data_IF_883419544689
#
_entry.id   IF_883419544689
#
_cell.length_a   1.000
_cell.length_b   1.000
_cell.length_c   1.000
_cell.angle_alpha   90.00
_cell.angle_beta   90.00
_cell.angle_gamma   90.00
#
_symmetry.space_group_name_H-M   'P 1'
#
loop_
_entity.id
_entity.type
_entity.pdbx_description
1 polymer ?
#
# COMPACT_ATOMS: atom_id res chain seq x y z
N UNK A 1 -39.24 -12.80 -3.33
CA UNK A 1 -38.45 -11.54 -3.15
C UNK A 1 -36.93 -11.87 -2.67
N UNK A 2 -36.40 -11.77 -3.85
CA UNK A 2 -34.96 -12.00 -3.65
C UNK A 2 -34.53 -11.20 -2.39
N UNK A 3 -33.63 -11.55 -1.41
CA UNK A 3 -32.88 -11.10 -0.66
C UNK A 3 -31.08 -10.79 -0.93
N UNK A 4 -30.56 -9.75 -0.82
CA UNK A 4 -28.99 -10.05 -1.01
C UNK A 4 -28.56 -9.30 -0.09
N UNK A 5 -26.96 -10.32 0.75
CA UNK A 5 -26.46 -9.13 1.45
C UNK A 5 -25.78 -8.79 0.33
N UNK A 6 -25.46 -7.46 0.40
CA UNK A 6 -24.19 -6.32 0.33
C UNK A 6 -23.51 -5.86 1.36
N UNK A 7 -22.16 -6.48 1.06
CA UNK A 7 -21.04 -6.07 1.83
C UNK A 7 -19.84 -5.36 1.27
N UNK A 8 -18.83 -4.64 1.87
CA UNK A 8 -17.79 -4.33 1.19
C UNK A 8 -16.31 -4.02 2.74
N UNK A 9 -15.36 -4.09 1.89
CA UNK A 9 -14.11 -3.37 2.62
C UNK A 9 -14.08 -4.26 3.68
N UNK A 10 -14.00 -5.98 3.60
CA UNK A 10 -13.45 -6.85 4.50
C UNK A 10 -11.97 -6.78 5.22
N UNK A 11 -11.26 -5.93 4.36
CA UNK A 11 -9.63 -5.65 4.66
C UNK A 11 -9.03 -7.00 5.42
N UNK A 12 -9.47 -8.16 5.07
CA UNK A 12 -8.71 -9.73 5.83
C UNK A 12 -9.38 -9.57 6.95
N UNK A 13 -10.64 -9.03 7.61
CA UNK A 13 -10.91 -9.34 8.81
C UNK A 13 -12.03 -10.60 8.96
N UNK A 14 -11.40 -11.90 8.73
CA UNK A 14 -12.43 -13.16 8.94
C UNK A 14 -12.73 -12.90 10.14
N UNK A 15 -12.82 -12.60 11.81
CA UNK A 15 -13.87 -12.54 13.00
C UNK A 15 -15.14 -11.68 12.46
N UNK A 16 -14.87 -10.31 11.78
CA UNK A 16 -15.95 -9.72 11.56
C UNK A 16 -16.80 -9.76 10.07
N UNK A 17 -16.55 -10.92 9.16
CA UNK A 17 -16.71 -11.41 8.37
C UNK A 17 -17.90 -12.77 8.84
N UNK A 18 -17.30 -13.55 9.71
CA UNK A 18 -17.68 -14.65 10.36
C UNK A 18 -18.72 -14.15 10.90
N UNK A 19 -18.85 -13.21 11.98
CA UNK A 19 -19.84 -12.69 12.54
C UNK A 19 -20.95 -12.06 11.86
N UNK A 20 -20.74 -11.63 10.68
CA UNK A 20 -21.91 -10.88 9.62
C UNK A 20 -22.46 -12.24 8.89
N UNK A 21 -21.72 -12.99 8.18
CA UNK A 21 -22.23 -14.39 8.03
C UNK A 21 -23.23 -14.81 8.85
N UNK A 22 -22.72 -15.21 10.02
CA UNK A 22 -23.48 -15.77 10.89
C UNK A 22 -25.38 -14.85 11.40
N UNK A 23 -25.17 -13.86 11.24
CA UNK A 23 -26.11 -12.77 11.69
C UNK A 23 -27.57 -12.50 10.85
N UNK A 24 -26.95 -13.03 9.74
CA UNK A 24 -28.04 -12.15 8.47
C UNK A 24 -27.85 -13.99 7.24
N UNK A 25 -26.77 -14.54 7.34
CA UNK A 25 -26.82 -16.11 6.38
C UNK A 25 -28.47 -16.55 6.43
N UNK A 26 -28.87 -16.62 6.92
CA UNK A 26 -30.34 -17.30 6.86
C UNK A 26 -31.82 -16.11 6.31
N UNK A 27 -31.36 -15.50 5.99
CA UNK A 27 -31.76 -14.25 6.13
C UNK A 27 -31.65 -13.86 4.45
N UNK A 28 -31.16 -13.77 4.20
CA UNK A 28 -30.17 -13.59 2.08
C UNK A 28 -30.51 -14.93 1.07
N UNK A 29 -30.30 -14.54 0.22
CA UNK A 29 -30.40 -16.00 -1.03
C UNK A 29 -29.14 -15.66 -1.50
N UNK A 30 -28.54 -14.51 -1.41
CA UNK A 30 -27.31 -14.26 -1.97
C UNK A 30 -26.06 -13.27 -1.66
N UNK A 31 -25.37 -12.91 -1.62
CA UNK A 31 -23.87 -12.40 -1.35
C UNK A 31 -23.41 -11.67 -2.23
N UNK A 32 -22.85 -10.23 -2.38
CA UNK A 32 -21.97 -9.28 -3.25
C UNK A 32 -21.57 -8.44 -2.37
N UNK A 33 -20.39 -8.52 -2.75
CA UNK A 33 -18.56 -7.93 -2.14
C UNK A 33 -18.24 -7.07 -3.40
N UNK A 34 -18.65 -6.00 -2.77
CA UNK A 34 -17.90 -4.46 -3.46
C UNK A 34 -16.71 -4.12 -3.34
N UNK A 35 -15.92 -4.96 -2.88
CA UNK A 35 -14.20 -5.25 -3.05
C UNK A 35 -13.95 -4.87 -1.75
N UNK A 36 -12.24 -4.89 -1.95
CA UNK A 36 -11.30 -4.25 -0.45
C UNK A 36 -11.39 -5.93 0.06
N UNK A 37 -11.23 -6.99 -0.57
CA UNK A 37 -10.98 -8.21 0.35
C UNK A 37 -10.07 -8.62 1.07
N UNK A 38 -8.98 -7.82 0.69
CA UNK A 38 -7.69 -8.17 0.62
C UNK A 38 -7.44 -6.31 1.60
N UNK A 39 -6.71 -5.98 2.56
CA UNK A 39 -6.13 -4.88 2.54
C UNK A 39 -4.96 -4.79 3.72
N UNK A 40 -5.40 -4.13 4.84
CA UNK A 40 -4.84 -3.75 5.81
C UNK A 40 -4.68 -4.80 6.74
N UNK A 41 -5.50 -5.99 6.97
CA UNK A 41 -5.31 -6.67 8.14
C UNK A 41 -5.11 -8.49 7.05
N UNK A 42 -4.88 -9.36 8.21
CA UNK A 42 -3.61 -10.44 7.57
C UNK A 42 -4.33 -11.30 7.14
N UNK A 43 -5.89 -12.09 7.53
CA UNK A 43 -6.39 -13.18 7.57
C UNK A 43 -7.22 -13.28 6.05
N UNK A 44 -6.43 -12.74 4.81
CA UNK A 44 -7.36 -12.53 3.31
C UNK A 44 -7.09 -14.16 3.23
N UNK A 45 -6.38 -14.99 3.08
CA UNK A 45 -6.79 -16.10 2.82
C UNK A 45 -7.81 -16.95 3.23
N UNK A 46 -8.16 -16.99 4.58
CA UNK A 46 -9.57 -17.68 5.06
C UNK A 46 -10.33 -16.86 5.32
N UNK A 47 -10.39 -15.29 4.86
CA UNK A 47 -11.37 -14.41 4.20
C UNK A 47 -11.85 -14.71 2.66
N UNK A 48 -10.97 -15.02 1.86
CA UNK A 48 -11.38 -15.69 0.50
C UNK A 48 -11.60 -17.11 0.53
N UNK A 49 -11.65 -18.02 1.35
CA UNK A 49 -12.10 -19.18 1.51
C UNK A 49 -13.83 -18.99 2.18
N UNK A 50 -13.75 -18.02 2.91
CA UNK A 50 -15.47 -17.64 3.16
C UNK A 50 -16.40 -17.55 2.06
N UNK A 51 -15.77 -16.51 1.23
CA UNK A 51 -16.28 -15.84 0.50
C UNK A 51 -16.72 -16.79 -0.53
N UNK A 52 -15.88 -17.26 -1.18
CA UNK A 52 -16.11 -18.45 -2.38
C UNK A 52 -16.87 -19.91 -1.44
N UNK A 53 -16.88 -20.12 -0.11
CA UNK A 53 -17.80 -21.16 0.36
C UNK A 53 -19.14 -20.79 0.56
N UNK A 54 -19.23 -19.63 0.93
CA UNK A 54 -20.89 -18.98 1.20
C UNK A 54 -21.57 -18.49 -0.75
N UNK A 55 -20.19 -18.70 -1.83
CA UNK A 55 -20.83 -18.10 -2.89
C UNK A 55 -21.08 -16.76 -3.16
N UNK A 56 -20.48 -15.95 -2.63
CA UNK A 56 -20.08 -14.70 -2.74
C UNK A 56 -19.85 -13.97 -4.35
N UNK A 57 -20.70 -13.16 -4.69
CA UNK A 57 -20.25 -12.22 -6.09
C UNK A 57 -19.29 -11.49 -5.82
N UNK A 58 -18.07 -11.28 -5.92
CA UNK A 58 -17.47 -10.07 -5.99
C UNK A 58 -17.03 -9.61 -7.09
N UNK A 59 -16.33 -8.32 -6.88
CA UNK A 59 -15.63 -7.32 -7.74
C UNK A 59 -14.59 -6.81 -6.72
N UNK A 60 -13.07 -6.61 -7.51
CA UNK A 60 -11.94 -6.09 -6.63
C UNK A 60 -12.06 -4.71 -6.00
N UNK A 61 -12.06 -4.54 -5.31
CA UNK A 61 -11.34 -3.22 -4.89
C UNK A 61 -9.88 -2.49 -4.88
N UNK A 62 -9.59 -1.23 -4.66
CA UNK A 62 -8.52 -0.75 -4.91
C UNK A 62 -7.34 -1.53 -3.94
N UNK A 63 -7.52 -1.90 -3.02
CA UNK A 63 -6.25 -2.75 -2.23
C UNK A 63 -6.28 -4.26 -2.78
N UNK A 64 -7.37 -4.96 -3.31
CA UNK A 64 -7.51 -6.65 -4.03
C UNK A 64 -5.99 -6.13 -5.12
N UNK A 65 -6.87 -4.77 -5.99
CA UNK A 65 -6.11 -4.30 -7.35
C UNK A 65 -4.72 -4.51 -7.02
N UNK A 66 -4.44 -3.54 -5.96
CA UNK A 66 -2.68 -3.23 -5.86
C UNK A 66 -2.13 -4.38 -5.20
N UNK A 67 -2.70 -5.57 -4.31
CA UNK A 67 -2.17 -6.65 -3.99
C UNK A 67 -1.33 -7.61 -5.26
N UNK A 68 -2.43 -8.01 -5.57
CA UNK A 68 -2.15 -8.27 -7.22
C UNK A 68 -0.95 -7.91 -8.08
N UNK A 69 -1.57 -6.86 -8.33
CA UNK A 69 -0.48 -5.95 -9.14
C UNK A 69 0.90 -5.64 -8.86
N UNK A 70 1.62 -6.12 -7.70
CA UNK A 70 2.61 -5.38 -7.11
C UNK A 70 2.75 -3.82 -6.74
N UNK A 71 1.76 -2.82 -6.83
CA UNK A 71 1.25 -1.49 -7.31
C UNK A 71 1.39 -1.32 -5.56
N UNK A 72 1.57 0.26 -4.87
CA UNK A 72 1.23 0.91 -3.91
C UNK A 72 0.17 1.26 -4.12
N UNK A 73 -0.68 1.73 -3.20
CA UNK A 73 -2.14 2.18 -2.45
C UNK A 73 -2.10 3.88 -2.75
N UNK A 74 -2.80 4.32 -3.72
CA UNK A 74 -2.96 5.97 -3.95
C UNK A 74 -3.04 6.80 -2.84
N UNK A 75 -2.62 7.47 -1.96
CA UNK A 75 -2.50 8.33 -0.73
C UNK A 75 -2.81 7.44 0.40
N UNK A 76 -2.51 6.45 0.49
CA UNK A 76 -2.29 5.53 1.86
C UNK A 76 -1.00 4.70 2.23
N UNK A 77 0.04 5.80 2.85
CA UNK A 77 1.13 4.06 3.12
C UNK A 77 1.09 3.49 4.15
N UNK A 78 -0.02 3.37 4.83
CA UNK A 78 -0.48 2.36 5.70
C UNK A 78 -1.04 1.33 5.08
N UNK A 79 -1.85 1.43 4.17
CA UNK A 79 -2.39 0.18 3.49
C UNK A 79 -1.50 -0.09 2.79
N UNK A 80 0.00 0.60 1.65
CA UNK A 80 1.06 0.14 1.50
C UNK A 80 1.64 -0.70 2.04
N UNK A 81 1.90 -0.57 3.04
CA UNK A 81 2.67 -1.53 3.76
C UNK A 81 2.46 -2.60 4.63
N UNK A 82 0.68 -2.59 4.58
CA UNK A 82 0.01 -3.43 5.08
C UNK A 82 -0.18 -4.96 3.89
N UNK A 83 -0.48 -4.52 3.15
CA UNK A 83 0.04 -5.03 1.22
C UNK A 83 1.37 -5.67 0.99
N UNK A 84 2.17 -5.11 1.46
CA UNK A 84 3.82 -5.45 1.82
C UNK A 84 3.65 -7.05 2.16
N UNK A 85 3.50 -6.54 3.64
CA UNK A 85 3.58 -8.07 4.38
C UNK A 85 2.85 -9.04 3.79
N UNK A 86 1.50 -8.40 3.35
CA UNK A 86 0.32 -9.47 2.83
C UNK A 86 1.08 -10.42 1.97
N UNK A 87 1.49 -9.63 0.85
CA UNK A 87 2.14 -10.63 -0.52
C UNK A 87 3.39 -11.62 0.15
N UNK A 88 3.86 -11.38 1.03
CA UNK A 88 4.53 -12.47 1.65
C UNK A 88 3.84 -13.88 2.25
N UNK A 89 2.75 -13.50 2.48
CA UNK A 89 2.32 -14.35 3.12
C UNK A 89 0.69 -15.28 2.86
N UNK A 90 0.38 -14.53 1.68
CA UNK A 90 -1.39 -14.90 0.88
C UNK A 90 -0.69 -15.75 0.18
N UNK A 91 -1.10 -16.68 0.01
CA UNK A 91 -1.05 -18.39 -0.89
C UNK A 91 -1.33 -17.88 -1.67
N UNK A 92 -0.37 -18.81 -2.71
CA UNK A 92 -0.55 -18.11 -4.44
C UNK A 92 -2.01 -18.58 -4.90
N UNK A 93 -2.61 -19.53 -4.13
CA UNK A 93 -4.19 -19.89 -4.61
C UNK A 93 -5.22 -18.73 -4.69
N UNK A 94 -4.74 -17.82 -3.32
CA UNK A 94 -5.57 -16.69 -3.29
C UNK A 94 -5.18 -15.48 -4.23
N UNK A 95 -4.10 -15.27 -4.16
CA UNK A 95 -3.00 -14.73 -5.37
C UNK A 95 -3.89 -15.04 -6.65
N UNK A 96 -4.20 -15.80 -7.06
CA UNK A 96 -4.49 -16.31 -8.26
C UNK A 96 -6.13 -15.84 -8.04
N UNK A 97 -6.89 -16.74 -7.08
CA UNK A 97 -8.61 -16.03 -7.54
C UNK A 97 -9.03 -14.42 -7.29
N UNK A 98 -8.24 -13.77 -6.43
CA UNK A 98 -8.17 -12.12 -6.34
C UNK A 98 -8.19 -11.89 -7.96
N UNK A 99 -6.42 -12.54 -8.50
CA UNK A 99 -6.41 -11.95 -9.91
C UNK A 99 -7.38 -12.09 -11.33
N UNK A 100 -8.25 -13.19 -10.80
CA UNK A 100 -9.85 -13.32 -11.52
C UNK A 100 -10.83 -12.72 -11.34
N UNK A 101 -10.69 -12.33 -10.12
CA UNK A 101 -11.99 -11.18 -10.08
C UNK A 101 -12.27 -9.77 -10.74
N UNK A 102 -13.42 -9.57 -11.30
CA UNK A 102 -13.78 -8.18 -12.41
C UNK A 102 -13.43 -7.02 -11.29
N UNK A 103 -12.75 -5.85 -11.96
CA UNK A 103 -13.00 -4.50 -11.20
C UNK A 103 -14.20 -3.99 -10.92
N UNK A 104 -15.31 -4.59 -12.12
CA UNK A 104 -16.56 -4.65 -12.15
C UNK A 104 -17.43 -5.37 -12.51
N UNK A 105 -18.73 -5.15 -11.67
CA UNK A 105 -19.94 -5.94 -12.29
C UNK A 105 -21.14 -5.15 -12.70
N UNK A 106 -21.72 -5.69 -13.85
CA UNK A 106 -23.17 -5.35 -14.09
C UNK A 106 -24.26 -6.88 -14.42
N UNK A 107 -24.77 -7.08 -12.68
CA UNK A 107 -26.09 -8.01 -12.67
C UNK A 107 -27.03 -7.69 -13.42
N UNK A 108 -28.11 -8.89 -13.66
CA UNK A 108 -30.10 -8.76 -13.83
C UNK A 108 -30.09 -10.18 -12.89
N UNK A 109 -30.96 -9.32 -12.14
CA UNK A 109 -31.68 -10.22 -10.59
C UNK A 109 -32.82 -9.53 -10.37
N UNK A 110 -33.75 -10.43 -10.53
CA UNK A 110 -35.38 -10.54 -10.96
C UNK A 110 -35.78 -9.06 -11.56
N UNK A 111 -35.09 -9.08 -12.52
CA UNK A 111 -35.48 -7.95 -13.97
C UNK A 111 -35.09 -6.77 -13.20
N UNK A 112 -34.18 -6.51 -12.64
CA UNK A 112 -33.42 -5.26 -11.84
C UNK A 112 -32.06 -4.70 -12.33
N UNK A 113 -31.58 -4.29 -13.12
CA UNK A 113 -30.17 -3.88 -13.17
C UNK A 113 -29.38 -3.78 -11.55
N UNK A 114 -28.14 -4.28 -11.44
CA UNK A 114 -27.39 -4.37 -10.51
C UNK A 114 -25.82 -3.97 -10.59
N UNK A 115 -25.51 -2.85 -10.56
CA UNK A 115 -24.08 -2.51 -11.18
C UNK A 115 -23.44 -2.04 -9.56
N UNK A 116 -21.97 -3.08 -9.37
CA UNK A 116 -21.47 -3.54 -8.50
C UNK A 116 -20.23 -2.60 -8.88
N UNK A 117 -19.55 -1.62 -8.02
CA UNK A 117 -18.40 -1.06 -8.43
C UNK A 117 -17.31 -0.75 -6.84
N UNK A 118 -16.05 -0.60 -6.62
CA UNK A 118 -15.71 -0.35 -5.25
C UNK A 118 -15.65 0.72 -5.28
N UNK A 119 -15.13 2.02 -6.21
CA UNK A 119 -15.06 3.38 -6.23
C UNK A 119 -16.75 4.01 -6.72
N UNK A 120 -17.05 4.69 -8.09
CA UNK A 120 -17.37 5.10 -8.39
C UNK A 120 -18.00 5.46 -10.15
N UNK A 121 -18.72 6.00 -10.83
CA UNK A 121 -18.52 5.84 -12.32
C UNK A 121 -17.78 6.52 -12.82
N UNK A 122 -16.69 7.66 -12.32
CA UNK A 122 -15.77 8.21 -12.56
C UNK A 122 -14.59 7.55 -12.85
N UNK A 123 -14.55 6.18 -11.43
CA UNK A 123 -13.26 5.46 -11.41
C UNK A 123 -13.68 4.20 -10.72
N UNK A 124 -14.01 2.98 -11.23
CA UNK A 124 -14.55 2.07 -10.71
C UNK A 124 -13.87 1.27 -9.54
N UNK A 125 -12.33 1.94 -9.11
CA UNK A 125 -11.94 1.39 -8.05
C UNK A 125 -11.21 2.28 -7.20
N UNK A 126 -10.67 4.19 -7.71
CA UNK A 126 -10.18 4.74 -6.39
C UNK A 126 -11.10 5.82 -6.33
N UNK A 127 -11.97 5.93 -6.89
CA UNK A 127 -13.00 7.59 -6.39
C UNK A 127 -13.77 7.03 -5.37
N UNK A 128 -14.11 8.53 -4.53
CA UNK A 128 -14.24 8.30 -3.56
C UNK A 128 -16.06 8.80 -3.46
N UNK A 129 -16.97 8.10 -3.79
CA UNK A 129 -18.30 8.68 -3.31
C UNK A 129 -18.46 9.09 -2.39
N UNK A 130 -18.49 10.43 -1.65
CA UNK A 130 -18.83 10.64 0.01
C UNK A 130 -20.30 11.43 -0.29
N UNK A 131 -21.13 11.28 -1.28
CA UNK A 131 -22.29 11.96 -1.00
C UNK A 131 -22.86 12.04 -2.67
N UNK A 132 -24.49 11.54 -3.20
CA UNK A 132 -24.87 10.98 -3.88
C UNK A 132 -25.35 12.57 -4.92
N UNK A 133 -24.65 13.03 -6.05
CA UNK A 133 -24.56 13.73 -6.32
C UNK A 133 -25.94 13.42 -7.70
N UNK A 134 -25.99 15.08 -8.93
CA UNK A 134 -26.87 14.76 -10.06
C UNK A 134 -26.08 13.88 -11.02
N UNK A 135 -24.54 13.80 -11.07
CA UNK A 135 -24.32 12.96 -11.91
C UNK A 135 -24.63 11.26 -11.69
N UNK A 136 -24.26 10.91 -10.37
CA UNK A 136 -24.03 10.24 -9.96
C UNK A 136 -25.85 9.14 -10.08
N UNK A 137 -26.65 10.25 -9.64
CA UNK A 137 -28.13 9.94 -9.92
C UNK A 137 -28.33 9.39 -11.29
N UNK A 138 -27.97 10.25 -12.19
CA UNK A 138 -28.13 9.94 -13.84
C UNK A 138 -27.27 8.71 -13.93
N UNK A 139 -26.13 8.60 -13.18
CA UNK A 139 -25.47 7.11 -13.81
C UNK A 139 -26.41 5.73 -13.12
N UNK A 140 -27.23 6.29 -11.49
CA UNK A 140 -28.26 5.34 -10.99
C UNK A 140 -29.42 4.91 -11.74
N UNK A 141 -30.20 5.83 -12.91
CA UNK A 141 -31.60 5.46 -13.11
C UNK A 141 -31.59 4.29 -13.98
N UNK A 142 -32.58 4.21 -13.78
CA UNK A 142 -33.04 2.34 -13.83
C UNK A 142 -31.96 1.59 -13.76
N UNK A 143 -31.45 1.92 -11.92
CA UNK A 143 -30.60 0.76 -11.57
C UNK A 143 -30.38 0.83 -10.24
N UNK A 144 -29.64 -1.08 -9.44
CA UNK A 144 -29.28 -0.22 -8.19
C UNK A 144 -28.04 -0.54 -8.71
N UNK A 145 -26.81 1.05 -7.58
CA UNK A 145 -25.49 0.90 -7.60
C UNK A 145 -25.35 0.66 -6.22
N UNK A 146 -24.40 -0.72 -6.44
CA UNK A 146 -23.49 -0.87 -4.95
C UNK A 146 -22.29 -0.90 -4.89
N UNK A 147 -21.60 0.23 -3.40
CA UNK A 147 -20.79 1.35 -3.89
C UNK A 147 -19.68 0.37 -2.67
N UNK A 148 -18.21 0.67 -2.25
CA UNK A 148 -17.34 0.37 -1.11
C UNK A 148 -16.44 1.71 -1.19
N UNK A 149 -14.90 1.49 -0.73
CA UNK A 149 -14.05 2.27 -0.47
C UNK A 149 -14.25 3.18 0.15
N UNK A 150 -15.13 3.91 0.44
CA UNK A 150 -15.05 4.92 1.42
C UNK A 150 -15.42 4.41 2.82
N UNK A 151 -15.94 3.34 3.38
CA UNK A 151 -16.12 2.32 4.43
C UNK A 151 -17.40 2.83 4.86
N UNK A 152 -18.06 4.24 5.06
CA UNK A 152 -19.63 4.43 5.35
C UNK A 152 -20.60 4.23 4.82
N UNK A 153 -21.31 3.60 5.44
CA UNK A 153 -22.73 3.29 5.22
C UNK A 153 -23.62 4.67 4.17
N UNK A 154 -23.97 4.86 3.09
CA UNK A 154 -24.91 4.98 2.07
C UNK A 154 -26.10 4.95 1.48
N UNK A 155 -27.06 5.01 1.28
CA UNK A 155 -28.43 5.04 0.98
C UNK A 155 -29.28 6.05 0.85
N UNK A 156 -29.89 6.06 -0.96
CA UNK A 156 -30.16 7.31 -1.80
C UNK A 156 -30.87 6.20 -2.70
N UNK A 157 -32.33 6.54 -2.24
CA UNK A 157 -33.25 5.32 -3.20
C UNK A 157 -34.49 6.76 -4.06
N UNK A 158 -34.33 6.34 -4.73
CA UNK A 158 -35.55 7.18 -5.84
C UNK A 158 -36.16 6.56 -6.47
N UNK A 159 -37.49 7.20 -7.03
CA UNK A 159 -38.29 6.48 -7.99
C UNK A 159 -37.93 5.33 -8.94
N UNK A 160 -36.44 5.58 -9.38
CA UNK A 160 -35.80 4.69 -10.65
C UNK A 160 -34.62 4.26 -10.24
N UNK A 161 -34.46 4.71 -8.93
CA UNK A 161 -32.66 4.08 -8.71
C UNK A 161 -32.71 4.10 -7.17
N UNK A 162 -31.72 3.11 -6.99
CA UNK A 162 -31.11 3.40 -5.76
C UNK A 162 -29.19 3.64 -6.19
N UNK A 163 -28.60 3.98 -5.08
CA UNK A 163 -27.45 4.09 -4.73
C UNK A 163 -26.97 3.34 -2.97
N UNK A 164 -26.52 2.21 -2.99
CA UNK A 164 -26.19 1.97 -1.64
C UNK A 164 -24.59 1.63 -1.46
N UNK A 165 -23.68 2.07 -0.09
CA UNK A 165 -22.55 2.31 0.00
C UNK A 165 -22.94 0.82 1.32
N UNK A 166 -22.69 -0.16 1.64
CA UNK A 166 -23.13 -1.18 2.69
C UNK A 166 -21.97 -0.42 4.44
N UNK A 167 -20.74 0.39 3.80
CA UNK A 167 -20.01 0.56 4.53
C UNK A 167 -19.48 -0.23 4.54
N UNK A 168 -18.63 -1.05 5.92
CA UNK A 168 -17.56 -1.69 5.93
C UNK A 168 -17.70 -2.75 6.90
N UNK A 169 -17.38 -3.82 6.46
CA UNK A 169 -17.20 -5.41 7.16
C UNK A 169 -16.06 -5.04 8.53
N UNK A 170 -14.67 -5.13 7.89
CA UNK A 170 -13.74 -5.23 8.35
C UNK A 170 -12.70 -3.93 9.16
N UNK A 171 -13.27 -2.61 8.38
CA UNK A 171 -12.68 -1.35 9.03
C UNK A 171 -13.78 -0.07 8.90
N UNK A 172 -14.69 -0.17 9.45
CA UNK A 172 -15.57 0.90 9.68
C UNK A 172 -14.81 2.24 10.53
N UNK A 173 -15.84 3.64 9.77
CA UNK A 173 -15.11 4.71 10.33
C UNK A 173 -15.91 5.48 10.65
N UNK A 174 -16.59 5.78 10.86
CA UNK A 174 -17.74 6.64 12.08
C UNK A 174 -17.07 6.45 13.59
N UNK A 175 -16.40 5.69 13.89
CA UNK A 175 -16.28 5.47 15.06
C UNK A 175 -16.78 4.45 16.22
N UNK A 176 -17.72 3.73 15.42
CA UNK A 176 -18.06 2.37 16.15
C UNK A 176 -17.63 1.61 15.68
N UNK A 177 -17.06 0.14 15.89
CA UNK A 177 -16.44 -0.95 16.02
C UNK A 177 -17.05 -2.23 15.03
N UNK A 178 -18.53 -2.00 15.27
CA UNK A 178 -19.25 -3.19 14.94
C UNK A 178 -18.86 -3.10 13.76
N UNK A 179 -19.02 -4.18 12.70
CA UNK A 179 -18.68 -4.87 11.48
C UNK A 179 -20.35 -4.40 10.70
N UNK A 180 -20.23 -4.15 9.54
CA UNK A 180 -21.17 -3.15 8.84
C UNK A 180 -21.66 -4.15 7.57
N UNK A 181 -23.17 -4.21 7.45
CA UNK A 181 -23.39 -4.82 5.83
C UNK A 181 -24.83 -4.26 5.93
N UNK A 182 -25.32 -4.53 4.94
CA UNK A 182 -26.84 -4.59 4.43
C UNK A 182 -27.30 -5.59 3.64
N UNK A 183 -29.11 -5.92 3.92
CA UNK A 183 -29.64 -7.01 3.43
C UNK A 183 -30.71 -5.54 2.44
N UNK A 184 -30.49 -5.81 0.99
CA UNK A 184 -31.49 -5.58 -0.34
C UNK A 184 -32.16 -6.60 -0.15
N UNK A 185 -33.61 -5.81 -0.46
CA UNK A 185 -34.70 -6.27 -1.03
C UNK A 185 -34.75 -6.14 -2.54
N UNK A 186 -34.45 -6.48 -3.33
CA UNK A 186 -34.30 -6.44 -4.96
C UNK A 186 -35.74 -5.61 -5.69
N UNK A 187 -36.38 -6.17 -5.35
CA UNK A 187 -37.71 -5.98 -5.76
C UNK A 187 -38.17 -4.24 -5.62
N UNK A 188 -38.50 -4.14 -4.06
CA UNK A 188 -38.53 -2.88 -3.88
C UNK A 188 -37.76 -1.53 -3.43
N UNK A 189 -36.09 -2.50 -3.64
CA UNK A 189 -35.05 -1.44 -3.30
C UNK A 189 -34.97 -1.15 -2.09
N UNK A 190 -35.90 -1.74 -1.05
CA UNK A 190 -35.52 -0.88 0.24
C UNK A 190 -34.19 -1.83 1.38
N UNK A 191 -33.50 -1.44 1.75
CA UNK A 191 -32.34 -1.70 2.59
C UNK A 191 -32.58 -1.78 3.79
N UNK A 192 -32.09 -2.98 4.65
CA UNK A 192 -31.92 -2.82 6.59
C UNK A 192 -30.64 -2.78 6.14
N UNK A 193 -29.82 -2.13 7.12
CA UNK A 193 -28.49 -1.71 7.56
C UNK A 193 -27.95 -2.34 8.76
N UNK A 194 -26.91 -3.65 8.97
CA UNK A 194 -26.76 -4.34 9.68
C UNK A 194 -25.40 -4.36 10.38
N UNK A 195 -25.31 -3.84 11.57
CA UNK A 195 -23.99 -3.99 12.21
C UNK A 195 -24.04 -4.93 13.93
N UNK A 196 -22.89 -5.47 13.64
CA UNK A 196 -22.78 -6.69 14.44
C UNK A 196 -21.15 -6.98 14.83
N UNK A 197 -21.00 -6.90 16.30
CA UNK A 197 -19.97 -7.19 17.27
C UNK A 197 -19.23 -8.20 16.48
N UNK A 198 -18.40 -8.13 16.71
CA UNK A 198 -17.06 -9.15 16.77
C UNK A 198 -16.10 -9.22 17.69
N UNK A 199 -15.23 -10.25 18.28
CA UNK A 199 -13.92 -10.59 18.70
C UNK A 199 -12.82 -10.22 17.44
N UNK A 200 -12.12 -9.10 18.21
CA UNK A 200 -10.87 -8.70 16.83
C UNK A 200 -9.43 -9.45 17.76
N UNK A 201 -9.63 -10.40 18.93
CA UNK A 201 -8.22 -10.96 19.27
C UNK A 201 -7.89 -11.71 18.10
N UNK A 202 -8.45 -12.48 17.45
CA UNK A 202 -7.78 -13.52 16.60
C UNK A 202 -6.61 -12.93 15.85
N UNK A 203 -7.20 -11.89 14.85
CA UNK A 203 -6.67 -10.88 13.90
C UNK A 203 -5.95 -10.20 14.60
N UNK A 204 -5.66 -9.84 15.51
CA UNK A 204 -4.93 -8.79 16.77
C UNK A 204 -3.84 -10.04 16.81
N UNK A 205 -3.68 -10.99 16.78
CA UNK A 205 -2.74 -11.70 17.19
C UNK A 205 -1.94 -12.33 16.23
N UNK A 206 -2.79 -12.42 14.66
CA UNK A 206 -2.27 -12.99 13.67
C UNK A 206 -1.24 -11.85 12.96
N UNK A 207 -1.76 -10.21 13.44
CA UNK A 207 -1.16 -8.96 13.30
C UNK A 207 0.10 -9.02 13.46
N UNK A 208 0.41 -9.32 15.23
CA UNK A 208 1.36 -9.19 16.16
C UNK A 208 2.54 -10.17 15.54
N UNK A 209 1.88 -11.83 15.12
CA UNK A 209 2.98 -12.86 14.88
C UNK A 209 3.56 -12.50 13.11
N UNK A 210 2.89 -11.75 12.91
CA UNK A 210 3.41 -11.69 11.09
C UNK A 210 4.27 -10.29 11.27
N UNK A 211 4.58 -9.47 12.25
CA UNK A 211 5.45 -8.54 12.94
C UNK A 211 4.72 -6.76 12.14
N UNK A 212 3.27 -6.85 12.13
CA UNK A 212 2.74 -5.85 12.15
C UNK A 212 3.06 -4.71 13.27
N UNK A 213 3.23 -3.42 12.71
CA UNK A 213 3.40 -2.81 13.67
C UNK A 213 1.95 -2.27 15.06
N UNK A 214 2.41 -2.04 15.80
CA UNK A 214 1.05 -2.10 16.94
C UNK A 214 -0.10 -1.01 16.59
N UNK A 215 0.35 0.05 15.78
CA UNK A 215 -1.22 0.60 15.54
C UNK A 215 -1.65 0.15 14.87
N UNK A 216 -1.37 -0.83 13.72
CA UNK A 216 -2.74 -2.06 13.01
C UNK A 216 -3.40 -2.58 14.22
N UNK A 217 -3.06 -3.58 15.45
CA UNK A 217 -4.16 -4.06 15.79
C UNK A 217 -4.78 -3.12 16.53
N UNK A 218 -4.12 -2.08 16.90
CA UNK A 218 -5.13 -0.78 17.70
C UNK A 218 -6.35 -0.07 17.20
N UNK A 219 -6.18 -0.28 16.20
CA UNK A 219 -7.49 0.15 15.03
C UNK A 219 -8.49 0.00 15.28
N UNK A 220 -8.48 -2.03 15.34
CA UNK A 220 -9.45 -2.28 16.06
C UNK A 220 -9.84 -2.38 17.08
N UNK A 221 -8.86 -2.03 18.24
CA UNK A 221 -9.53 -1.54 19.36
C UNK A 221 -9.90 -0.05 19.39
N UNK A 222 -9.69 0.74 19.09
CA UNK A 222 -10.17 2.28 19.34
C UNK A 222 -11.10 2.28 18.36
N UNK A 223 -11.39 1.89 17.00
CA UNK A 223 -12.41 2.13 15.49
C UNK A 223 -11.85 3.16 14.82
N UNK A 224 -10.61 3.74 14.99
CA UNK A 224 -9.74 4.84 14.91
C UNK A 224 -8.63 4.35 13.41
N UNK A 225 -8.95 4.72 12.31
CA UNK A 225 -8.07 4.41 11.06
C UNK A 225 -6.48 4.52 11.75
N UNK A 226 -5.67 3.71 11.24
CA UNK A 226 -4.37 3.42 12.03
C UNK A 226 -3.99 4.98 12.05
N UNK A 227 -3.46 5.09 13.53
CA UNK A 227 -3.19 6.61 13.65
C UNK A 227 -2.00 6.17 14.64
N UNK A 228 -0.95 6.95 14.64
CA UNK A 228 0.58 6.79 15.22
C UNK A 228 0.41 7.64 16.51
N UNK A 229 -0.09 6.83 17.68
CA UNK A 229 0.56 7.08 19.00
C UNK A 229 1.94 5.89 19.74
N UNK A 230 2.46 6.46 20.43
CA UNK A 230 4.01 6.06 20.62
C UNK A 230 4.84 6.31 19.38
N UNK A 231 6.04 5.94 20.03
CA UNK A 231 7.19 5.78 18.74
C UNK A 231 6.83 4.16 18.18
N UNK A 232 7.19 4.34 16.97
CA UNK A 232 7.16 2.66 16.35
C UNK A 232 8.62 2.57 16.84
N UNK A 233 8.65 0.87 16.53
CA UNK A 233 9.78 0.18 16.63
C UNK A 233 10.63 0.69 15.19
N UNK A 234 11.99 0.42 15.63
CA UNK A 234 12.92 0.89 14.43
C UNK A 234 12.74 -0.45 13.51
N UNK A 235 12.64 0.38 11.95
CA UNK A 235 12.41 0.02 11.02
C UNK A 235 13.88 -0.77 10.58
N UNK A 236 13.78 -2.05 10.71
CA UNK A 236 15.17 -3.18 10.54
C UNK A 236 15.06 -3.34 8.94
N UNK A 237 16.27 -3.07 8.48
CA UNK A 237 16.90 -2.72 7.41
C UNK A 237 18.22 -4.01 7.33
N UNK A 238 18.18 -4.22 5.83
CA UNK A 238 19.06 -4.94 4.90
C UNK A 238 19.72 -3.83 3.96
N UNK A 239 21.23 -4.03 4.03
CA UNK A 239 22.00 -3.53 3.32
C UNK A 239 22.15 -4.43 1.92
N UNK A 240 21.91 -3.95 0.76
CA UNK A 240 22.46 -5.16 -0.23
C UNK A 240 23.35 -4.14 -1.20
N UNK A 241 25.19 -5.21 -1.10
CA UNK A 241 26.29 -4.79 -0.83
C UNK A 241 27.54 -4.42 0.20
N UNK A 242 27.98 -5.08 0.16
CA UNK A 242 28.98 -5.30 1.45
C UNK A 242 30.32 -4.78 1.12
N UNK A 243 30.20 -3.39 0.37
CA UNK A 243 31.36 -2.80 0.10
C UNK A 243 31.17 -1.23 0.78
N UNK A 244 32.41 -0.48 0.62
CA UNK A 244 32.64 1.15 1.30
C UNK A 244 30.89 1.59 1.07
N UNK A 245 30.43 1.96 0.16
CA UNK A 245 29.11 3.11 -0.19
C UNK A 245 28.13 1.40 1.12
N UNK A 246 27.88 0.54 1.54
CA UNK A 246 27.29 -0.04 2.26
C UNK A 246 27.66 -0.09 3.52
N UNK A 247 28.71 0.44 4.14
CA UNK A 247 29.42 0.91 5.39
C UNK A 247 28.85 2.02 5.56
N UNK A 248 29.47 3.06 4.63
CA UNK A 248 28.49 4.26 4.59
C UNK A 248 27.32 4.50 5.08
N UNK A 249 25.95 3.65 4.18
CA UNK A 249 25.05 3.16 4.75
C UNK A 249 24.12 2.45 6.15
N UNK A 250 25.17 1.86 6.45
CA UNK A 250 25.34 1.25 7.76
C UNK A 250 25.45 2.71 8.65
N UNK A 251 26.43 3.37 8.89
CA UNK A 251 26.63 4.63 9.29
C UNK A 251 25.90 5.10 9.43
N UNK A 252 25.03 5.44 8.27
CA UNK A 252 23.48 6.43 7.77
C UNK A 252 22.77 5.65 8.54
N UNK A 253 22.17 4.17 8.77
CA UNK A 253 21.18 3.42 9.33
C UNK A 253 21.45 3.57 11.04
N UNK A 254 22.54 3.92 11.69
CA UNK A 254 22.86 3.79 13.00
C UNK A 254 22.73 5.29 13.39
N UNK A 255 22.81 6.38 12.45
CA UNK A 255 22.47 7.87 13.28
C UNK A 255 20.63 7.84 13.43
N UNK A 256 20.41 7.48 12.81
CA UNK A 256 18.94 7.36 13.00
C UNK A 256 18.16 6.50 13.94
N UNK A 257 17.06 6.98 14.79
CA UNK A 257 16.43 6.49 16.01
C UNK A 257 15.57 5.06 15.27
N UNK A 258 15.16 5.58 14.37
CA UNK A 258 14.02 4.74 13.61
C UNK A 258 14.75 4.18 13.05
N UNK A 259 15.49 3.36 12.30
CA UNK A 259 15.77 2.37 11.72
C UNK A 259 16.96 1.66 12.59
N UNK A 260 17.39 0.15 12.47
CA UNK A 260 18.19 -0.79 12.65
C UNK A 260 18.98 -1.65 11.76
N UNK A 261 19.95 -1.43 11.50
CA UNK A 261 20.64 -2.61 10.73
C UNK A 261 20.58 -3.97 11.09
N UNK A 262 19.71 -4.68 10.37
CA UNK A 262 19.69 -6.14 10.24
C UNK A 262 21.02 -7.20 10.05
N UNK A 263 21.81 -6.80 8.52
CA UNK A 263 22.74 -7.12 7.98
C UNK A 263 22.97 -6.76 6.80
N UNK A 264 23.63 -7.59 6.09
CA UNK A 264 24.17 -7.23 4.62
C UNK A 264 24.00 -8.34 3.76
N UNK A 265 23.65 -8.46 2.68
CA UNK A 265 23.46 -9.54 1.37
C UNK A 265 24.22 -8.84 0.44
N UNK A 266 25.16 -10.18 0.09
CA UNK A 266 26.26 -9.99 -0.95
C UNK A 266 26.39 -11.44 -1.51
N UNK A 267 26.23 -10.99 -2.69
CA UNK A 267 26.64 -12.59 -3.77
C UNK A 267 28.24 -12.90 -3.76
N UNK A 268 29.19 -12.21 -3.18
CA UNK A 268 30.67 -11.99 -3.30
C UNK A 268 31.19 -11.95 -1.59
N UNK A 269 30.36 -11.55 -0.97
CA UNK A 269 31.16 -11.62 0.89
C UNK A 269 30.49 -12.20 1.41
N UNK A 270 30.96 -13.08 3.13
CA UNK A 270 30.60 -13.73 3.47
C UNK A 270 31.11 -13.60 5.08
N UNK A 271 30.39 -13.82 6.22
CA UNK A 271 31.08 -13.96 7.24
C UNK A 271 30.24 -12.65 7.67
N UNK A 272 31.24 -11.55 8.30
CA UNK A 272 30.60 -10.10 8.95
C UNK A 272 31.30 -9.35 8.41
N UNK A 273 30.74 -8.31 7.77
CA UNK A 273 31.49 -6.67 7.36
C UNK A 273 30.97 -5.40 7.89
N UNK A 274 31.64 -4.32 8.07
CA UNK A 274 31.19 -3.16 8.71
C UNK A 274 30.51 -3.47 10.48
N UNK A 275 31.06 -4.27 11.24
CA UNK A 275 30.29 -4.97 12.16
C UNK A 275 29.13 -5.71 12.61
N UNK A 276 28.24 -6.04 10.59
CA UNK A 276 27.34 -6.47 10.93
C UNK A 276 27.22 -8.32 10.22
N UNK A 277 26.50 -8.84 9.93
CA UNK A 277 26.57 -10.18 9.73
C UNK A 277 26.14 -9.61 8.08
N UNK A 278 26.91 -10.79 7.40
CA UNK A 278 26.57 -11.16 5.74
C UNK A 278 25.87 -12.27 5.68
N UNK A 279 24.29 -11.59 5.73
CA UNK A 279 22.93 -13.08 6.08
C UNK A 279 22.84 -13.53 5.14
N UNK A 280 23.63 -13.58 4.04
CA UNK A 280 24.05 -14.48 2.47
C UNK A 280 23.74 -13.89 1.35
N UNK A 281 23.04 -14.27 0.31
CA UNK A 281 23.32 -13.78 -1.30
C UNK A 281 21.69 -12.86 -1.49
N UNK A 282 21.59 -12.06 -2.69
CA UNK A 282 20.98 -11.87 -3.18
C UNK A 282 19.82 -12.54 -3.60
N UNK A 283 20.13 -13.89 -3.88
CA UNK A 283 19.04 -14.88 -4.50
C UNK A 283 18.33 -15.28 -3.27
N UNK A 284 18.97 -15.10 -2.29
CA UNK A 284 18.38 -15.82 -0.69
C UNK A 284 17.26 -14.86 -0.18
N UNK A 285 17.15 -13.39 -0.45
CA UNK A 285 16.33 -12.45 0.04
C UNK A 285 15.10 -12.53 0.94
N UNK A 286 14.60 -13.07 -0.19
CA UNK A 286 12.96 -13.23 0.44
C UNK A 286 13.11 -13.86 1.91
N UNK A 287 13.82 -15.25 1.64
CA UNK A 287 13.71 -16.32 2.74
C UNK A 287 14.72 -15.65 4.22
N UNK A 288 15.77 -14.71 3.54
CA UNK A 288 16.56 -13.79 4.79
C UNK A 288 15.31 -12.50 4.98
N UNK A 289 15.20 -12.20 4.77
CA UNK A 289 13.91 -10.71 5.16
C UNK A 289 12.81 -11.59 5.86
N UNK A 290 12.04 -13.05 5.18
CA UNK A 290 11.42 -13.59 5.79
C UNK A 290 11.84 -13.63 7.85
N UNK A 291 13.34 -14.44 7.94
CA UNK A 291 13.65 -14.67 9.05
C UNK A 291 14.06 -13.10 10.01
N UNK A 292 14.49 -12.20 9.58
CA UNK A 292 14.68 -11.33 10.22
C UNK A 292 13.64 -10.56 10.21
N UNK A 293 12.39 -10.14 9.85
CA UNK A 293 11.46 -9.62 9.60
C UNK A 293 11.76 -8.53 8.98
N UNK A 294 12.43 -7.73 7.95
CA UNK A 294 12.64 -6.90 7.39
C UNK A 294 11.67 -6.75 6.13
N UNK A 295 11.90 -5.32 5.98
CA UNK A 295 10.75 -5.09 4.68
C UNK A 295 10.93 -4.13 3.61
N UNK A 296 11.91 -3.76 4.30
CA UNK A 296 13.28 -2.02 3.36
C UNK A 296 14.28 -3.18 3.58
N UNK A 297 14.44 -2.98 1.96
CA UNK A 297 16.13 -3.01 1.88
C UNK A 297 17.26 -2.18 1.43
N UNK A 298 18.22 -1.34 1.79
CA UNK A 298 19.15 -0.70 1.38
C UNK A 298 19.90 -1.16 -0.03
N UNK A 299 19.45 0.31 -0.88
CA UNK A 299 20.38 -0.88 -1.60
C UNK A 299 21.84 -0.14 -2.11
N UNK A 300 22.99 -0.72 -2.09
CA UNK A 300 24.45 0.10 -1.81
C UNK A 300 25.52 -0.17 -2.79
N UNK A 301 24.62 0.10 -4.10
CA UNK A 301 25.57 -0.29 -5.29
C UNK A 301 25.87 1.36 -6.08
N UNK A 302 26.98 1.56 -6.01
CA UNK A 302 27.50 2.57 -6.47
C UNK A 302 27.51 3.61 -7.93
N UNK A 303 27.49 2.38 -8.66
CA UNK A 303 26.93 2.65 -10.31
C UNK A 303 25.39 2.70 -10.54
N UNK A 304 25.15 3.65 -11.22
CA UNK A 304 23.57 3.57 -11.47
C UNK A 304 22.98 2.37 -12.25
N UNK A 305 23.27 1.63 -13.16
CA UNK A 305 23.14 0.88 -14.03
C UNK A 305 22.67 -0.41 -12.74
N UNK A 306 24.02 -0.84 -11.90
CA UNK A 306 24.32 -1.84 -11.40
C UNK A 306 22.98 -1.87 -10.12
N UNK A 307 23.02 -0.39 -9.46
CA UNK A 307 21.68 -0.22 -8.37
C UNK A 307 20.48 -0.38 -8.99
N UNK A 308 20.05 0.31 -10.36
CA UNK A 308 19.15 -0.33 -11.15
C UNK A 308 18.34 -1.75 -10.77
N UNK A 309 19.94 -2.81 -11.34
CA UNK A 309 19.51 -4.18 -11.40
C UNK A 309 18.95 -5.05 -10.15
N UNK A 310 20.00 -4.32 -9.00
CA UNK A 310 19.78 -5.28 -7.55
C UNK A 310 18.47 -4.54 -6.99
N UNK A 311 18.34 -2.89 -7.01
CA UNK A 311 16.76 -2.58 -6.71
C UNK A 311 15.78 -3.43 -7.37
N UNK A 312 15.57 -3.97 -8.51
CA UNK A 312 14.70 -4.31 -9.23
C UNK A 312 14.77 -5.78 -8.87
N UNK A 313 15.40 -6.39 -8.32
CA UNK A 313 15.53 -7.85 -7.43
C UNK A 313 15.21 -7.84 -6.63
N UNK A 314 15.51 -7.24 -5.53
CA UNK A 314 14.83 -6.61 -4.32
C UNK A 314 13.82 -6.45 -4.39
N UNK A 315 13.00 -5.79 -5.78
CA UNK A 315 11.42 -5.38 -5.28
C UNK A 315 10.85 -6.69 -6.18
N UNK A 316 11.52 -7.66 -6.60
CA UNK A 316 10.70 -8.90 -6.76
C UNK A 316 10.93 -10.21 -6.19
N UNK A 317 11.63 -9.77 -4.76
CA UNK A 317 12.02 -10.47 -3.75
C UNK A 317 10.55 -10.34 -2.99
N UNK A 318 9.87 -9.09 -3.22
CA UNK A 318 8.74 -8.65 -2.29
C UNK A 318 9.17 -8.09 -1.29
N UNK A 319 10.27 -7.35 -1.02
CA UNK A 319 10.61 -6.28 -0.24
C UNK A 319 11.12 -5.07 -1.03
N UNK A 320 10.98 -3.66 -0.41
CA UNK A 320 10.97 -2.77 -0.92
C UNK A 320 12.49 -2.22 -1.19
N UNK A 321 12.92 -1.37 -1.66
CA UNK A 321 14.11 -0.61 -2.01
C UNK A 321 13.87 0.28 -0.47
N UNK A 322 14.90 0.84 0.37
CA UNK A 322 14.98 1.41 1.63
C UNK A 322 15.14 3.22 1.26
N UNK A 323 14.29 4.13 1.36
CA UNK A 323 14.33 4.86 1.18
C UNK A 323 15.16 6.08 2.51
N UNK A 324 16.33 6.38 2.38
CA UNK A 324 16.99 6.94 3.56
C UNK A 324 17.92 8.43 3.36
N UNK A 325 17.35 8.98 4.19
CA UNK A 325 18.13 10.29 4.30
C UNK A 325 19.15 10.21 6.04
N UNK A 326 19.86 11.31 5.39
CA UNK A 326 20.76 11.23 6.80
C UNK A 326 20.25 12.32 7.38
N UNK A 327 20.44 12.57 8.94
CA UNK A 327 20.14 13.37 9.83
C UNK A 327 20.96 15.23 9.35
N UNK A 328 21.94 14.80 8.77
CA UNK A 328 22.55 16.22 8.50
C UNK A 328 22.14 16.88 7.46
N UNK A 329 21.33 15.80 6.60
CA UNK A 329 21.12 16.29 5.09
C UNK A 329 19.83 17.35 5.65
N UNK A 330 19.69 18.33 4.51
CA UNK A 330 17.96 19.06 4.22
C UNK A 330 17.75 19.01 3.47
N UNK A 331 16.15 18.66 3.78
CA UNK A 331 15.59 17.74 2.46
C UNK A 331 14.11 18.17 2.58
N UNK A 332 13.57 19.66 2.02
CA UNK A 332 12.55 20.71 1.73
C UNK A 332 11.13 19.89 2.34
N UNK A 333 10.19 19.82 3.14
CA UNK A 333 9.25 19.12 2.92
C UNK A 333 8.16 18.78 1.90
N UNK A 334 8.19 19.77 1.01
CA UNK A 334 7.63 19.78 -0.27
C UNK A 334 8.37 19.18 -1.47
N UNK A 335 9.60 18.92 -1.14
CA UNK A 335 10.43 17.62 -2.04
C UNK A 335 9.72 16.10 -2.05
N UNK A 336 9.40 15.45 -2.92
CA UNK A 336 9.05 13.94 -3.00
C UNK A 336 10.37 13.19 -3.71
N UNK A 337 10.38 12.07 -3.05
CA UNK A 337 11.35 11.29 -3.01
C UNK A 337 11.00 9.94 -2.80
N UNK A 338 11.35 9.32 -4.44
CA UNK A 338 10.68 8.24 -4.42
C UNK A 338 11.52 6.99 -3.76
N UNK A 339 11.50 5.20 -3.83
CA UNK A 339 11.14 4.61 -2.86
C UNK A 339 13.46 4.37 -3.68
N UNK A 340 14.11 4.01 -2.57
CA UNK A 340 16.13 3.41 -3.22
C UNK A 340 16.16 4.70 -3.09
N UNK A 341 15.69 5.77 -2.60
CA UNK A 341 16.21 7.26 -2.64
C UNK A 341 17.51 7.22 -1.31
N UNK A 342 18.56 7.43 -1.45
CA UNK A 342 19.67 7.67 -0.71
C UNK A 342 19.98 9.07 -0.36
N UNK A 343 19.85 9.56 0.44
CA UNK A 343 20.28 11.41 0.48
C UNK A 343 21.44 11.53 1.74
N UNK A 344 22.49 11.84 1.51
CA UNK A 344 23.62 11.79 2.52
C UNK A 344 23.95 13.02 3.09
N UNK A 345 24.62 13.10 4.20
CA UNK A 345 25.22 13.94 4.97
C UNK A 345 25.36 15.13 4.42
N UNK A 346 24.79 16.69 4.67
CA UNK A 346 25.02 17.92 4.76
C UNK A 346 24.67 18.04 2.94
N UNK A 347 23.53 17.20 2.20
CA UNK A 347 22.98 17.30 1.05
C UNK A 347 21.58 17.78 1.04
N UNK A 348 21.61 18.86 0.33
CA UNK A 348 20.14 19.80 0.01
C UNK A 348 19.40 19.62 -0.72
N UNK A 349 18.01 18.92 -0.78
CA UNK A 349 17.10 19.12 -1.68
C UNK A 349 16.06 19.73 -1.46
N UNK A 350 15.67 20.81 -1.99
CA UNK A 350 14.99 22.13 -2.21
C UNK A 350 13.80 22.06 -2.49
N UNK A 351 12.55 22.98 -2.45
CA UNK A 351 11.58 23.15 -2.52
C UNK A 351 10.89 22.40 -3.68
N UNK A 352 9.60 21.46 -4.01
CA UNK A 352 9.32 20.90 -5.25
C UNK A 352 9.81 20.21 -5.90
N UNK A 353 11.24 19.59 -5.34
CA UNK A 353 12.00 19.01 -6.20
C UNK A 353 11.66 17.36 -6.40
N UNK A 354 11.60 16.81 -7.27
CA UNK A 354 10.73 15.73 -7.73
C UNK A 354 12.35 14.47 -7.59
N UNK A 355 12.89 13.60 -6.98
CA UNK A 355 13.60 12.59 -6.97
C UNK A 355 12.62 11.19 -7.50
N UNK A 356 12.99 10.87 -8.27
CA UNK A 356 12.54 9.45 -8.84
C UNK A 356 13.08 7.88 -7.69
N UNK A 357 12.80 7.31 -8.17
CA UNK A 357 13.31 5.57 -7.92
C UNK A 357 14.71 5.42 -7.83
N UNK A 358 15.14 5.15 -6.75
CA UNK A 358 16.68 5.28 -6.50
C UNK A 358 17.77 6.07 -6.62
N UNK A 359 17.42 7.39 -6.66
CA UNK A 359 17.93 8.72 -6.87
C UNK A 359 18.94 8.55 -5.72
N UNK A 360 20.09 8.46 -5.92
CA UNK A 360 21.33 8.89 -4.99
C UNK A 360 22.02 10.45 -4.36
N UNK A 361 22.02 11.05 -3.67
CA UNK A 361 22.22 12.87 -3.67
C UNK A 361 23.60 12.25 -2.59
N UNK A 362 24.74 12.34 -2.97
CA UNK A 362 25.71 12.78 -2.30
C UNK A 362 26.16 13.35 -1.35
N UNK A 363 26.93 13.49 -0.54
CA UNK A 363 27.37 14.48 0.83
C UNK A 363 27.71 16.25 0.22
N UNK A 364 26.85 16.99 0.81
CA UNK A 364 27.12 18.23 0.47
C UNK A 364 26.65 18.46 -1.14
N UNK A 365 26.13 17.49 -1.59
CA UNK A 365 25.11 17.85 -3.28
C UNK A 365 23.88 18.77 -2.91
N UNK A 366 23.85 19.24 -3.78
CA UNK A 366 22.87 20.34 -3.55
C UNK A 366 22.12 19.99 -5.02
N UNK A 367 20.62 19.67 -4.70
CA UNK A 367 19.49 19.88 -5.59
C UNK A 367 18.62 21.03 -5.30
N UNK A 368 18.49 22.08 -5.94
CA UNK A 368 17.96 23.45 -5.85
C UNK A 368 16.02 23.15 -5.48
N UNK A 369 15.19 24.12 -6.37
CA UNK A 369 14.21 23.98 -6.23
C UNK A 369 13.39 23.79 -7.52
N UNK A 370 12.17 23.04 -7.47
CA UNK A 370 11.67 22.47 -9.12
C UNK A 370 12.70 21.45 -9.62
N UNK A 371 13.53 21.24 -8.95
CA UNK A 371 14.71 20.52 -9.93
C UNK A 371 13.67 18.85 -9.98
N UNK A 372 14.32 18.11 -11.26
CA UNK A 372 13.12 16.35 -11.45
C UNK A 372 14.70 16.05 -11.63
N UNK A 373 15.11 14.93 -10.69
CA UNK A 373 16.17 13.32 -10.89
C UNK A 373 15.90 12.27 -11.86
N UNK A 374 15.56 11.97 -12.53
CA UNK A 374 15.03 10.95 -13.47
C UNK A 374 15.89 9.79 -12.47
N UNK A 375 15.09 8.69 -12.38
CA UNK A 375 15.28 7.16 -11.89
C UNK A 375 16.75 6.92 -12.02
N UNK A 376 17.18 6.30 -10.81
CA UNK A 376 18.84 5.73 -10.67
C UNK A 376 19.62 6.93 -10.83
N UNK A 377 19.07 8.49 -11.31
CA UNK A 377 20.39 9.16 -11.61
C UNK A 377 20.96 9.41 -9.97
N UNK A 378 22.35 10.03 -10.64
CA UNK A 378 23.52 10.23 -8.96
C UNK A 378 23.65 11.53 -8.95
N UNK A 379 23.27 12.42 -8.58
CA UNK A 379 24.64 13.95 -7.92
C UNK A 379 25.88 13.45 -6.89
N UNK A 380 26.75 13.28 -7.24
CA UNK A 380 27.92 13.13 -6.57
C UNK A 380 28.64 14.16 -5.68
N UNK A 381 28.96 14.05 -5.06
CA UNK A 381 29.34 15.00 -3.14
C UNK A 381 29.87 16.12 -4.21
N UNK A 382 29.56 17.25 -3.85
CA UNK A 382 29.85 19.04 -3.66
C UNK A 382 29.19 19.56 -4.66
N UNK A 383 28.54 18.71 -5.62
CA UNK A 383 27.66 19.45 -7.45
C UNK A 383 26.58 20.14 -6.70
N UNK A 384 26.24 21.01 -7.37
CA UNK A 384 25.29 22.05 -7.83
C UNK A 384 24.42 21.96 -8.30
N UNK A 385 22.73 21.96 -8.13
CA UNK A 385 22.26 21.93 -9.40
C UNK A 385 21.03 22.64 -9.42
N UNK A 386 20.89 24.14 -10.13
CA UNK A 386 20.01 25.07 -10.29
C UNK A 386 18.87 24.47 -10.22
N UNK A 387 17.84 25.56 -9.89
CA UNK A 387 16.49 25.49 -9.93
C UNK A 387 15.74 24.66 -11.32
N UNK A 388 14.87 24.30 -11.40
CA UNK A 388 13.86 23.98 -12.65
C UNK A 388 14.57 22.96 -13.51
N UNK A 389 15.89 22.81 -13.08
CA UNK A 389 16.89 21.75 -14.31
C UNK A 389 15.93 20.15 -14.10
N UNK A 390 16.51 19.51 -15.04
CA UNK A 390 16.02 18.08 -14.95
C UNK A 390 17.14 17.05 -14.93
N UNK A 391 17.59 16.65 -14.55
CA UNK A 391 18.60 15.15 -14.91
C UNK A 391 18.10 13.93 -15.40
N UNK A 392 18.62 13.66 -16.42
CA UNK A 392 18.09 11.81 -17.14
C UNK A 392 17.95 11.25 -16.08
N UNK A 393 17.64 9.42 -16.72
CA UNK A 393 17.21 8.32 -15.42
C UNK A 393 18.99 8.01 -16.11
N UNK A 394 19.28 7.32 -15.18
CA UNK A 394 20.73 6.73 -14.42
C UNK A 394 21.56 7.79 -14.85
N UNK A 395 21.39 8.86 -15.24
CA UNK A 395 22.80 9.88 -15.45
C UNK A 395 23.57 10.13 -14.22
N UNK A 396 25.12 10.55 -14.56
CA UNK A 396 26.08 10.94 -13.33
C UNK A 396 26.65 11.99 -13.34
N UNK A 397 25.44 13.22 -12.58
CA UNK A 397 26.29 14.03 -12.21
C UNK A 397 27.78 14.01 -11.52
N UNK A 398 28.65 14.78 -12.45
CA UNK A 398 30.14 14.53 -11.96
C UNK A 398 30.33 15.29 -10.19
N UNK A 399 31.22 15.09 -9.32
CA UNK A 399 31.87 15.53 -8.22
C UNK A 399 32.05 17.07 -8.95
N UNK A 400 31.41 18.06 -8.03
CA UNK A 400 31.82 19.26 -7.60
C UNK A 400 31.28 20.00 -9.02
N UNK A 401 30.39 19.32 -9.81
CA UNK A 401 30.08 20.36 -10.94
C UNK A 401 28.64 20.76 -10.84
N UNK A 402 29.19 22.28 -11.30
CA UNK A 402 27.79 23.65 -11.06
C UNK A 402 26.73 22.99 -12.87
N UNK A 403 25.58 23.04 -12.07
CA UNK A 403 24.76 23.42 -13.03
C UNK A 403 23.29 24.67 -13.02
N UNK A 404 23.95 25.46 -13.85
CA UNK A 404 22.59 26.55 -13.55
C UNK A 404 21.66 26.15 -13.90
N UNK A 405 20.47 27.06 -13.31
CA UNK A 405 18.94 26.70 -13.35
C UNK A 405 18.50 26.89 -14.63
N UNK A 406 17.30 25.62 -15.09
CA UNK A 406 16.84 25.61 -16.42
C UNK A 406 17.89 24.72 -17.14
N UNK A 407 19.01 23.82 -16.44
CA UNK A 407 19.72 23.06 -17.26
C UNK A 407 19.31 21.50 -17.12
N UNK A 408 19.22 21.11 -18.51
CA UNK A 408 18.82 19.34 -19.01
C UNK A 408 20.15 18.61 -18.89
N UNK A 409 20.33 17.32 -17.94
CA UNK A 409 21.89 16.77 -17.53
C UNK A 409 21.35 15.36 -18.29
N UNK A 410 21.71 14.88 -19.52
CA UNK A 410 22.37 13.79 -19.46
C UNK A 410 21.05 14.04 -21.06
N UNK A 411 21.12 12.86 -21.47
CA UNK A 411 20.05 12.35 -22.91
C UNK A 411 18.94 12.31 -22.69
N UNK A 412 17.85 13.08 -22.95
CA UNK A 412 16.55 12.59 -23.22
C UNK A 412 16.37 10.81 -23.37
#
# INVERSE_FOLDING_TARGET
MTRLALIADVHGNLPALEAVVEAIGDRVDGWICAGDIAGHLPMVDEVTALLRRIGTVCVRGNHDHALVEGRPIRGSSAATRALQILRRFITDETRAWLATLPTHLDLEVDGRRIAVRHGGPRDQLDEKVRSVDEELRAFAAGRIVVLGNTHRPMVDIGADHAVINPGAVGLPVDGDRRAQAMILDVETRTVEEVRVTYDPAPVQDRMRALGYDERYPNCLETGRWVGFRGAPPPVRIIIAGAALYGEMIAELIALRDDTELAGFVDDRVTGQFAGAPVLGTLDQLAAIADAEGVVDVAVAMGENATRRRVAARVWQSGVRPARLVHPAATVSPTARLGLGCIVDAGAYVGPHCVLDEGVSVWPRAVVSHQTRAGAYASVKPGAVIGGESQIAPEEKVALGAVWPSYSIIGTR
#
